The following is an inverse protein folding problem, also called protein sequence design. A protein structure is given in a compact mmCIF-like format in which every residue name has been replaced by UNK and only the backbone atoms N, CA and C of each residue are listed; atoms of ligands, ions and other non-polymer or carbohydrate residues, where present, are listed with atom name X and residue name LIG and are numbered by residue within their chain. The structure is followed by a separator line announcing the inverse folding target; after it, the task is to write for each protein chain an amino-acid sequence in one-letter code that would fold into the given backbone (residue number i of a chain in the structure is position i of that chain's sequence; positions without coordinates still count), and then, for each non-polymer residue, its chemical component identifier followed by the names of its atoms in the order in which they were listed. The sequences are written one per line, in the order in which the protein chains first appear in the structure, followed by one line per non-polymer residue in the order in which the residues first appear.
data_IF_318346685654
#
_entry.id   IF_318346685654
#
_cell.length_a   1.000
_cell.length_b   1.000
_cell.length_c   1.000
_cell.angle_alpha   90.00
_cell.angle_beta   90.00
_cell.angle_gamma   90.00
#
_symmetry.space_group_name_H-M   'P 1'
#
loop_
_entity.id
_entity.type
_entity.pdbx_description
1 polymer ?
#
# COMPACT_ATOMS: atom_id res chain seq x y z
N UNK A 1 -8.65 10.76 -6.09
CA UNK A 1 -7.50 9.36 -5.34
C UNK A 1 -6.12 10.06 -4.88
N UNK A 2 -5.27 10.55 -5.41
CA UNK A 2 -3.93 11.44 -5.34
C UNK A 2 -3.69 12.07 -4.08
N UNK A 3 -5.06 12.97 -3.68
CA UNK A 3 -5.25 13.44 -2.72
C UNK A 3 -5.57 13.20 -1.34
N UNK A 4 -5.95 11.70 -1.21
CA UNK A 4 -6.16 10.78 -0.02
C UNK A 4 -5.32 10.04 -0.27
N UNK A 5 -4.35 10.27 -0.36
CA UNK A 5 -2.51 10.06 -0.31
C UNK A 5 -1.90 10.89 0.65
N UNK A 6 -2.42 12.30 0.45
CA UNK A 6 -1.57 13.31 1.38
C UNK A 6 -2.98 13.40 2.38
N UNK A 7 -3.82 11.99 3.01
CA UNK A 7 -4.06 12.28 3.54
C UNK A 7 -3.05 12.61 4.95
N UNK A 8 -3.14 13.99 5.87
CA UNK A 8 -2.74 14.37 6.91
C UNK A 8 -2.56 13.02 8.19
N UNK A 9 -3.22 12.27 8.21
CA UNK A 9 -3.15 11.46 9.55
C UNK A 9 -2.52 10.48 9.01
N UNK A 10 -2.18 9.92 7.28
CA UNK A 10 -1.02 9.08 7.08
C UNK A 10 -1.96 7.35 7.54
N UNK A 11 -3.18 7.34 7.41
CA UNK A 11 -3.99 5.94 7.75
C UNK A 11 -3.71 4.99 7.06
N UNK A 12 -3.74 5.42 5.56
CA UNK A 12 -3.55 4.83 4.45
C UNK A 12 -2.69 3.32 4.74
N UNK A 13 -0.93 3.68 5.46
CA UNK A 13 -0.31 3.15 5.94
C UNK A 13 0.01 2.00 7.10
N UNK A 14 -1.22 2.15 7.98
CA UNK A 14 -1.47 0.94 8.79
C UNK A 14 -1.05 -0.61 8.47
N UNK A 15 -1.40 -0.50 7.39
CA UNK A 15 -1.04 -2.04 7.22
C UNK A 15 0.86 -1.96 7.65
N UNK A 16 1.44 -1.30 6.58
CA UNK A 16 3.17 -0.94 6.38
C UNK A 16 3.62 -0.67 7.67
N UNK A 17 2.89 -0.31 8.13
CA UNK A 17 3.49 0.56 10.10
C UNK A 17 3.04 -0.96 10.78
N UNK A 18 2.13 -1.74 10.39
CA UNK A 18 2.15 -3.08 11.51
C UNK A 18 2.86 -3.98 10.85
N UNK A 19 3.64 -4.09 9.65
CA UNK A 19 4.34 -4.94 9.21
C UNK A 19 6.28 -4.32 10.11
N UNK A 20 6.28 -2.92 10.04
CA UNK A 20 7.44 -2.55 10.96
C UNK A 20 7.34 -3.15 12.21
N UNK A 21 6.54 -3.42 12.71
CA UNK A 21 6.34 -3.41 13.98
C UNK A 21 6.09 -5.03 14.55
N UNK A 22 5.56 -5.93 13.94
CA UNK A 22 6.07 -6.81 13.47
C UNK A 22 6.90 -8.11 13.90
N UNK A 23 8.18 -7.65 13.31
CA UNK A 23 9.33 -8.16 14.27
C UNK A 23 9.62 -7.95 15.48
N UNK A 24 8.91 -7.15 16.45
CA UNK A 24 9.23 -6.88 17.53
C UNK A 24 7.68 -7.37 18.59
N UNK A 25 6.88 -7.07 18.25
CA UNK A 25 5.48 -7.14 18.74
C UNK A 25 4.99 -8.73 17.98
N UNK A 26 5.56 -8.99 17.32
CA UNK A 26 4.49 -10.25 16.77
C UNK A 26 3.32 -9.64 15.71
N UNK A 27 3.14 -10.17 14.70
CA UNK A 27 1.75 -9.73 13.77
C UNK A 27 0.78 -9.61 14.21
N UNK A 28 0.02 -10.20 15.49
CA UNK A 28 -1.20 -10.41 15.96
C UNK A 28 -1.01 -8.64 16.68
N UNK A 29 -0.22 -8.88 17.81
CA UNK A 29 0.01 -7.62 18.49
C UNK A 29 0.32 -6.30 17.74
N UNK A 30 0.84 -6.09 16.71
CA UNK A 30 1.68 -4.72 15.86
C UNK A 30 0.37 -4.28 15.10
N UNK A 31 -0.91 -5.11 15.14
CA UNK A 31 -2.15 -4.85 14.25
C UNK A 31 -3.21 -4.07 15.36
N UNK A 32 -3.11 -5.01 16.36
CA UNK A 32 -3.57 -3.97 17.40
C UNK A 32 -3.54 -3.12 17.65
N UNK A 33 -1.95 -2.74 18.05
CA UNK A 33 -1.08 -1.69 18.54
C UNK A 33 -1.43 -0.34 17.13
N UNK A 34 -1.36 -0.97 16.03
CA UNK A 34 -1.53 0.06 14.86
C UNK A 34 -3.26 0.58 14.68
N UNK A 35 -4.02 -0.38 15.36
CA UNK A 35 -5.45 0.22 15.10
C UNK A 35 -5.30 0.88 16.51
N UNK A 36 -5.17 1.17 17.86
CA UNK A 36 -5.19 1.86 18.76
C UNK A 36 -4.30 3.07 18.28
N UNK A 37 -3.56 3.27 17.43
CA UNK A 37 -2.88 4.43 17.72
C UNK A 37 -3.43 5.32 16.35
N UNK A 38 -4.00 4.44 15.32
CA UNK A 38 -4.95 5.01 14.45
C UNK A 38 -6.06 6.28 14.82
N UNK A 39 -6.34 4.92 16.27
CA UNK A 39 -7.95 5.96 16.77
C UNK A 39 -7.62 7.10 17.32
N UNK A 40 -6.06 6.96 18.06
CA UNK A 40 -5.37 8.23 18.61
C UNK A 40 -5.26 9.11 17.59
N UNK A 41 -4.71 8.62 16.28
CA UNK A 41 -4.63 9.40 15.82
C UNK A 41 -5.99 10.55 15.34
N UNK A 42 -6.83 10.02 15.14
CA UNK A 42 -8.19 10.51 14.75
C UNK A 42 -8.11 11.47 15.71
N UNK A 43 -8.66 11.16 16.96
CA UNK A 43 -9.02 11.99 18.04
C UNK A 43 -7.90 12.90 18.38
N UNK A 44 -6.55 12.73 17.93
CA UNK A 44 -5.54 13.92 18.42
C UNK A 44 -4.84 15.08 16.96
N UNK A 45 -5.50 14.33 15.93
CA UNK A 45 -5.13 15.12 14.71
C UNK A 45 -3.31 14.84 14.47
N UNK A 46 -2.54 14.18 15.15
CA UNK A 46 -1.25 13.86 14.91
C UNK A 46 -1.27 12.57 14.06
N UNK A 47 -0.30 12.96 12.99
CA UNK A 47 -0.18 11.46 12.27
C UNK A 47 0.32 10.38 13.02
N UNK A 48 -0.54 9.11 12.01
CA UNK A 48 -0.14 7.70 12.08
C UNK A 48 1.07 7.43 12.14
N UNK A 49 2.36 7.98 11.84
CA UNK A 49 3.26 7.42 11.42
C UNK A 49 4.02 7.67 12.90
N UNK A 50 4.14 9.25 13.17
CA UNK A 50 4.50 9.96 13.96
C UNK A 50 4.58 9.05 15.30
N UNK A 51 3.26 8.59 15.70
CA UNK A 51 2.63 8.09 17.27
C UNK A 51 3.27 6.93 16.66
N UNK A 52 3.35 6.46 15.61
CA UNK A 52 3.96 5.07 15.94
C UNK A 52 5.72 5.38 16.14
N UNK A 53 6.24 6.38 15.45
CA UNK A 53 7.84 6.14 15.92
C UNK A 53 8.07 6.58 17.63
N UNK A 54 7.40 7.41 18.15
CA UNK A 54 7.22 8.00 19.34
C UNK A 54 7.24 6.65 20.51
N UNK A 55 5.73 5.79 20.15
CA UNK A 55 5.49 4.77 21.09
C UNK A 55 6.94 3.55 20.70
N UNK A 56 7.25 3.54 19.57
CA UNK A 56 8.08 2.44 19.41
C UNK A 56 9.31 3.04 18.80
N UNK A 57 10.39 3.61 19.60
CA UNK A 57 11.63 3.90 19.80
C UNK A 57 13.14 3.33 19.49
N UNK A 58 13.63 3.28 17.97
CA UNK A 58 14.25 2.21 17.15
C UNK A 58 13.52 1.43 16.55
N UNK A 59 12.29 1.41 15.92
CA UNK A 59 11.83 0.97 15.07
C UNK A 59 11.63 1.46 13.31
N UNK A 60 12.33 0.79 12.61
CA UNK A 60 13.12 1.14 11.42
C UNK A 60 11.84 1.38 10.21
N UNK A 61 10.91 2.54 10.21
CA UNK A 61 9.91 2.85 9.68
C UNK A 61 10.00 2.70 8.17
N UNK A 62 8.60 2.10 7.40
CA UNK A 62 9.17 1.80 5.76
C UNK A 62 9.02 3.42 4.93
N UNK A 63 9.72 3.65 3.58
CA UNK A 63 9.35 4.40 3.28
C UNK A 63 7.94 3.97 2.57
N UNK A 64 7.20 5.08 3.14
CA UNK A 64 5.69 5.34 2.86
C UNK A 64 5.06 6.34 1.59
N UNK A 65 5.94 7.01 1.06
CA UNK A 65 6.07 7.21 -0.75
C UNK A 65 5.57 6.56 -1.66
N UNK A 66 5.18 6.95 -2.78
CA UNK A 66 4.72 5.91 -3.81
C UNK A 66 6.27 6.81 -4.51
N UNK A 67 7.46 5.48 -5.07
CA UNK A 67 6.43 4.05 -5.60
C UNK A 67 6.55 3.02 -4.66
N UNK A 68 7.13 3.44 -3.60
CA UNK A 68 7.63 2.44 -2.37
C UNK A 68 6.37 1.41 -2.00
N UNK A 69 5.12 2.33 -1.84
CA UNK A 69 3.66 1.56 -1.19
C UNK A 69 2.99 0.99 -2.20
N UNK A 70 3.76 0.92 -3.54
CA UNK A 70 2.73 -0.26 -4.65
C UNK A 70 3.08 -1.29 -5.02
N UNK A 71 3.40 -1.46 -4.05
CA UNK A 71 4.12 -3.37 -4.12
C UNK A 71 3.81 -4.08 -5.94
N UNK A 72 3.09 -4.66 -5.85
CA UNK A 72 3.05 -5.06 -7.35
C UNK A 72 2.22 -4.66 -8.39
N UNK A 73 1.64 -3.73 -8.13
CA UNK A 73 0.80 -3.17 -8.83
C UNK A 73 1.25 -2.60 -10.01
N UNK A 74 2.45 -1.89 -10.32
CA UNK A 74 2.81 -1.39 -11.71
C UNK A 74 3.31 -2.40 -12.62
N UNK A 75 3.49 -3.93 -11.79
CA UNK A 75 4.20 -5.20 -12.84
C UNK A 75 3.03 -5.16 -13.44
N UNK A 76 1.55 -5.96 -12.22
CA UNK A 76 0.29 -6.27 -12.95
C UNK A 76 -0.33 -5.50 -13.59
N UNK A 77 -0.23 -4.17 -13.50
CA UNK A 77 -0.73 -2.83 -14.69
C UNK A 77 0.11 -3.55 -16.08
N UNK A 78 0.90 -3.61 -16.16
CA UNK A 78 1.76 -3.90 -17.04
C UNK A 78 1.68 -5.23 -18.30
N UNK A 79 1.38 -6.39 -17.25
CA UNK A 79 1.13 -7.75 -17.42
C UNK A 79 -0.34 -7.84 -18.28
N UNK A 80 -1.26 -7.14 -17.61
CA UNK A 80 -2.53 -7.09 -18.08
C UNK A 80 -2.77 -6.27 -19.26
N UNK A 81 -1.84 -5.19 -19.48
CA UNK A 81 -2.23 -4.40 -20.64
C UNK A 81 -1.35 -4.80 -21.99
N UNK A 82 -0.14 -6.09 -21.66
CA UNK A 82 0.42 -6.73 -22.69
C UNK A 82 -0.68 -8.32 -23.14
N UNK A 83 -0.85 -8.76 -21.86
CA UNK A 83 -1.77 -9.79 -22.02
C UNK A 83 -3.18 -8.99 -23.47
N UNK A 84 -3.74 -7.70 -22.95
CA UNK A 84 -4.98 -7.21 -23.63
C UNK A 84 -4.72 -6.97 -25.33
N UNK A 85 -2.96 -6.60 -25.34
CA UNK A 85 -2.98 -6.50 -26.64
C UNK A 85 -2.57 -7.66 -27.12
N UNK A 86 -2.19 -8.96 -26.51
CA UNK A 86 -2.10 -10.20 -27.07
C UNK A 86 -3.16 -10.37 -27.94
N UNK A 87 -4.22 -10.75 -27.19
CA UNK A 87 -5.84 -10.97 -27.83
C UNK A 87 -5.91 -10.17 -28.22
N UNK A 88 -6.29 -8.98 -28.36
CA UNK A 88 -6.81 -7.86 -29.94
C UNK A 88 -6.36 -8.55 -30.93
N UNK A 89 -4.52 -8.57 -30.90
CA UNK A 89 -3.79 -8.99 -32.70
C UNK A 89 -4.36 -10.11 -32.84
N UNK A 90 -4.73 -11.09 -31.85
CA UNK A 90 -5.41 -12.89 -32.26
C UNK A 90 -6.67 -12.87 -32.95
N UNK A 91 -7.30 -11.75 -32.50
CA UNK A 91 -8.43 -11.44 -33.17
C UNK A 91 -8.61 -10.81 -34.33
N UNK A 92 -7.45 -10.06 -34.65
CA UNK A 92 -7.37 -9.30 -35.94
C UNK A 92 -7.20 -10.11 -37.14
N UNK A 93 -6.30 -11.31 -36.27
CA UNK A 93 -5.21 -12.23 -37.35
C UNK A 93 -6.79 -13.07 -37.38
N UNK A 94 -7.25 -13.36 -37.08
CA UNK A 94 -8.61 -14.66 -37.16
C UNK A 94 -9.73 -14.43 -37.67
N UNK A 95 -9.98 -12.26 -38.19
CA UNK A 95 -10.66 -12.26 -38.97
C UNK A 95 -10.24 -11.88 -40.03
N UNK A 96 -9.23 -11.60 -40.41
CA UNK A 96 -8.52 -11.67 -41.64
C UNK A 96 -7.97 -12.68 -42.27
N UNK A 97 -7.86 -14.09 -41.68
CA UNK A 97 -7.91 -15.42 -42.24
C UNK A 97 -9.28 -15.93 -42.67
N UNK A 98 -10.51 -15.71 -42.52
CA UNK A 98 -11.88 -15.62 -42.51
C UNK A 98 -11.94 -14.77 -43.85
N UNK A 99 -11.85 -14.30 -44.49
CA UNK A 99 -12.02 -13.76 -45.54
C UNK A 99 -11.06 -13.53 -47.12
#
# INVERSE_FOLDING_TARGET
MAQLLDDRLGLIHAEALSFALAPTLGRAEAQAQVKTLAAQARETGAPLPDLVAQGHPGTNLPDLSAPATLGTAPRAARAFAGAARTRAAAIERGLSQKR
#
